data_IF_249670310494
#
_entry.id   IF_249670310494
#
_cell.length_a   1.000
_cell.length_b   1.000
_cell.length_c   1.000
_cell.angle_alpha   90.00
_cell.angle_beta   90.00
_cell.angle_gamma   90.00
#
_symmetry.space_group_name_H-M   'P 1'
#
loop_
_entity.id
_entity.type
_entity.pdbx_description
1 polymer ?
#
# COMPACT_ATOMS: atom_id res chain seq x y z
N UNK A 1 9.26 72.15 27.77
CA UNK A 1 8.67 71.21 26.68
C UNK A 1 9.14 69.77 27.11
N UNK A 2 8.60 69.30 27.58
CA UNK A 2 8.93 67.41 27.55
C UNK A 2 8.76 66.98 25.62
N UNK A 3 9.08 66.48 24.65
CA UNK A 3 8.98 65.94 23.63
C UNK A 3 8.66 64.47 24.05
N UNK A 4 7.82 64.00 23.86
CA UNK A 4 7.29 62.31 24.39
C UNK A 4 8.15 62.03 22.84
N UNK A 5 8.92 60.93 23.27
CA UNK A 5 9.41 59.93 21.91
C UNK A 5 8.57 58.98 22.07
N UNK A 6 7.49 58.60 20.35
CA UNK A 6 6.60 57.55 20.38
C UNK A 6 7.37 56.03 21.12
N UNK A 7 7.05 55.03 21.84
CA UNK A 7 7.86 53.63 22.10
C UNK A 7 7.11 52.98 20.90
N UNK A 8 7.90 52.69 19.72
CA UNK A 8 7.58 52.13 18.72
C UNK A 8 7.10 50.07 19.66
N UNK A 9 5.75 50.00 19.48
CA UNK A 9 5.21 48.78 20.02
C UNK A 9 4.74 47.61 18.92
N UNK A 10 5.63 47.71 17.70
CA UNK A 10 5.59 47.12 16.57
C UNK A 10 6.19 45.51 17.52
N UNK A 11 4.84 44.65 17.22
CA UNK A 11 5.37 43.08 18.00
C UNK A 11 6.29 42.50 16.55
N UNK A 12 7.30 42.63 16.45
CA UNK A 12 7.68 41.47 15.77
C UNK A 12 7.62 39.98 16.03
N UNK A 13 6.02 39.58 15.61
CA UNK A 13 5.73 38.16 15.21
C UNK A 13 6.74 37.33 14.08
N UNK A 14 7.66 36.90 14.59
CA UNK A 14 8.47 35.95 14.00
C UNK A 14 7.50 34.74 13.44
N UNK A 15 7.06 34.77 12.36
CA UNK A 15 5.93 33.93 11.94
C UNK A 15 7.00 33.09 11.49
N UNK A 16 7.14 32.23 12.52
CA UNK A 16 8.16 30.78 11.83
C UNK A 16 6.98 30.68 10.53
N UNK A 17 8.19 30.13 9.84
CA UNK A 17 7.51 30.08 8.18
C UNK A 17 7.10 28.72 8.23
N UNK A 18 5.56 28.54 7.65
CA UNK A 18 4.94 27.36 7.78
C UNK A 18 5.89 26.23 7.43
N UNK A 19 6.30 24.97 8.58
CA UNK A 19 6.48 23.75 7.68
C UNK A 19 5.86 23.66 7.19
N UNK A 20 6.79 23.49 5.57
CA UNK A 20 5.50 22.88 4.78
C UNK A 20 5.31 21.28 4.95
N UNK A 21 4.12 20.98 5.50
CA UNK A 21 3.56 19.96 5.53
C UNK A 21 3.43 19.28 4.09
N UNK A 22 4.45 18.25 3.61
CA UNK A 22 4.37 17.07 2.72
C UNK A 22 3.02 16.86 2.92
N UNK A 23 2.20 16.84 2.17
CA UNK A 23 0.69 15.99 1.57
C UNK A 23 1.22 14.52 2.07
N UNK A 24 0.63 13.48 2.16
CA UNK A 24 0.85 11.65 2.56
C UNK A 24 1.01 11.72 1.28
N UNK A 25 0.80 12.10 0.09
CA UNK A 25 0.46 11.72 -1.24
C UNK A 25 2.22 11.65 -1.76
N UNK A 26 2.89 13.18 -1.64
CA UNK A 26 4.26 13.57 -1.76
C UNK A 26 5.31 12.62 -0.81
N UNK A 27 4.67 12.55 0.39
CA UNK A 27 5.63 11.98 1.18
C UNK A 27 5.72 10.03 0.87
N UNK A 28 4.13 10.07 0.51
CA UNK A 28 4.06 8.16 -0.20
C UNK A 28 4.99 8.40 -1.44
N UNK A 29 5.11 9.40 -2.66
CA UNK A 29 5.98 9.18 -3.47
C UNK A 29 7.81 9.21 -3.22
N UNK A 30 7.73 9.84 -2.30
CA UNK A 30 9.62 9.85 -1.66
C UNK A 30 9.45 8.45 -1.71
N UNK A 31 8.91 7.86 -0.16
CA UNK A 31 9.09 6.91 0.32
C UNK A 31 9.12 5.64 -0.84
N UNK A 32 8.91 5.66 -1.90
CA UNK A 32 8.19 4.78 -2.66
C UNK A 32 9.86 4.78 -3.97
N UNK A 33 10.27 6.19 -4.08
CA UNK A 33 11.37 5.97 -5.13
C UNK A 33 12.54 5.86 -4.05
N UNK A 34 12.35 6.23 -2.64
CA UNK A 34 13.66 5.54 -1.63
C UNK A 34 13.70 3.83 -2.03
N UNK A 35 12.44 3.34 -1.90
CA UNK A 35 12.09 1.96 -1.61
C UNK A 35 12.74 1.34 -2.80
N UNK A 36 12.21 1.89 -4.44
CA UNK A 36 13.13 0.98 -5.39
C UNK A 36 14.57 1.56 -5.30
N UNK A 37 15.31 2.35 -4.68
CA UNK A 37 16.80 2.09 -5.05
C UNK A 37 17.82 1.33 -3.64
N UNK A 38 16.57 1.22 -2.51
CA UNK A 38 17.89 0.67 -1.66
C UNK A 38 18.09 -0.74 -1.95
N UNK A 39 19.58 -1.13 -1.37
CA UNK A 39 20.12 -2.34 -1.76
C UNK A 39 20.41 -3.32 -0.50
N UNK A 40 19.92 -2.91 0.55
CA UNK A 40 19.98 -3.21 2.22
C UNK A 40 19.00 -3.60 2.15
N UNK A 41 18.47 -5.37 2.86
CA UNK A 41 16.83 -5.85 3.05
C UNK A 41 16.03 -5.33 4.29
N UNK A 42 16.57 -4.84 5.25
CA UNK A 42 16.51 -4.41 6.71
C UNK A 42 16.04 -3.14 6.26
N UNK A 43 16.93 -2.10 5.80
CA UNK A 43 16.25 -0.74 4.92
C UNK A 43 15.05 -1.13 4.07
N UNK A 44 15.07 -1.84 3.72
CA UNK A 44 13.79 -1.97 2.36
C UNK A 44 12.85 -2.30 3.47
N UNK A 45 12.77 -3.13 3.92
CA UNK A 45 11.48 -3.83 4.82
C UNK A 45 10.77 -2.64 5.58
N UNK A 46 11.88 -1.75 6.45
CA UNK A 46 11.38 -1.12 6.96
C UNK A 46 10.45 0.38 6.53
N UNK A 47 11.01 0.54 4.91
CA UNK A 47 10.56 1.88 4.19
C UNK A 47 9.39 1.17 3.47
N UNK A 48 9.14 -0.51 3.53
CA UNK A 48 7.96 -0.96 2.62
C UNK A 48 7.09 -0.69 3.92
N UNK A 49 7.37 -1.21 5.24
CA UNK A 49 6.28 -0.92 6.11
C UNK A 49 5.62 0.76 6.39
N UNK A 50 6.37 1.37 6.14
CA UNK A 50 6.52 3.25 5.77
C UNK A 50 5.19 3.64 4.80
N UNK A 51 5.91 2.64 3.73
CA UNK A 51 4.98 3.44 2.74
C UNK A 51 3.43 2.61 2.78
N UNK A 52 3.32 1.03 3.59
CA UNK A 52 1.98 0.54 3.92
C UNK A 52 1.10 1.51 4.74
N UNK A 53 2.25 2.03 5.81
CA UNK A 53 1.33 2.87 6.68
C UNK A 53 0.86 4.05 5.81
N UNK A 54 1.43 4.80 4.91
CA UNK A 54 1.07 6.05 4.47
C UNK A 54 -0.32 5.31 3.79
N UNK A 55 -0.64 4.47 2.83
CA UNK A 55 -1.62 3.79 2.25
C UNK A 55 -2.86 4.07 3.08
N UNK A 56 -2.74 3.25 4.35
CA UNK A 56 -4.11 3.53 5.58
C UNK A 56 -4.45 4.53 5.91
N UNK A 57 -3.39 5.57 5.65
CA UNK A 57 -3.69 7.53 5.81
C UNK A 57 -4.34 8.42 5.13
N UNK A 58 -4.82 7.33 3.74
CA UNK A 58 -5.12 8.02 2.33
C UNK A 58 -6.60 8.26 2.81
N UNK A 59 -7.23 8.00 3.71
CA UNK A 59 -9.26 7.79 3.54
C UNK A 59 -9.11 8.39 5.08
N UNK A 60 -10.17 9.14 4.96
CA UNK A 60 -10.70 9.66 6.33
C UNK A 60 -11.15 8.88 7.73
N UNK A 61 -11.62 9.10 8.64
CA UNK A 61 -11.33 8.61 9.77
C UNK A 61 -12.72 7.49 10.20
N UNK A 62 -13.58 7.44 9.45
CA UNK A 62 -14.45 6.45 9.32
C UNK A 62 -13.69 5.26 8.30
N UNK A 63 -12.98 5.66 7.18
CA UNK A 63 -12.06 4.44 6.71
C UNK A 63 -11.47 3.56 7.79
N UNK A 64 -10.34 4.62 8.34
CA UNK A 64 -9.51 4.40 9.48
C UNK A 64 -10.25 2.68 10.77
N UNK A 65 -11.58 3.74 10.74
CA UNK A 65 -12.23 2.80 11.99
C UNK A 65 -12.77 1.56 11.63
N UNK A 66 -13.22 1.53 9.83
CA UNK A 66 -13.24 -0.21 9.51
C UNK A 66 -12.03 -0.74 9.15
N UNK A 67 -10.80 0.29 8.68
CA UNK A 67 -9.75 -1.19 8.60
C UNK A 67 -9.33 -1.60 9.83
N UNK A 68 -9.66 -0.73 10.92
CA UNK A 68 -8.72 -1.26 12.48
C UNK A 68 -10.03 -2.34 12.72
N UNK A 69 -11.61 -1.86 12.56
CA UNK A 69 -12.23 -3.15 13.27
C UNK A 69 -12.18 -4.48 12.20
N UNK A 70 -11.70 -4.41 11.12
CA UNK A 70 -11.79 -5.42 9.89
C UNK A 70 -10.44 -6.13 10.53
N UNK A 71 -9.44 -5.59 10.91
CA UNK A 71 -8.37 -5.89 11.40
C UNK A 71 -8.13 -6.90 12.66
N UNK A 72 -8.57 -6.30 13.59
CA UNK A 72 -8.84 -6.76 14.76
C UNK A 72 -9.42 -7.62 14.61
N UNK A 73 -10.92 -7.82 13.86
CA UNK A 73 -11.20 -8.89 13.83
C UNK A 73 -11.04 -10.43 13.27
N UNK A 74 -10.48 -10.32 12.21
CA UNK A 74 -9.11 -10.68 11.58
C UNK A 74 -8.18 -11.61 12.68
N UNK A 75 -7.89 -10.99 13.60
CA UNK A 75 -6.70 -11.70 14.46
C UNK A 75 -7.66 -12.28 15.28
N UNK A 76 -8.50 -12.33 16.08
CA UNK A 76 -9.37 -12.63 17.10
C UNK A 76 -10.43 -14.36 16.00
N UNK A 77 -10.10 -14.30 14.84
CA UNK A 77 -10.34 -15.26 13.83
C UNK A 77 -11.85 -14.79 13.40
N UNK A 78 -12.44 -13.86 13.98
CA UNK A 78 -14.01 -13.29 13.59
C UNK A 78 -13.96 -12.87 11.90
N UNK A 79 -13.93 -14.09 11.28
CA UNK A 79 -14.19 -13.53 9.62
C UNK A 79 -15.17 -13.33 9.09
N UNK A 80 -16.34 -13.17 9.75
CA UNK A 80 -17.52 -12.57 9.56
C UNK A 80 -17.55 -11.12 10.03
N UNK A 81 -17.12 -10.94 10.78
CA UNK A 81 -17.01 -8.96 11.20
C UNK A 81 -15.64 -8.64 10.50
N UNK A 82 -14.83 -9.22 10.18
CA UNK A 82 -13.55 -9.03 9.25
C UNK A 82 -14.31 -8.84 7.70
N UNK A 83 -14.94 -9.51 6.74
CA UNK A 83 -15.78 -9.44 5.55
C UNK A 83 -16.73 -8.39 5.55
N UNK A 84 -17.33 -7.87 6.83
CA UNK A 84 -18.89 -6.98 7.16
C UNK A 84 -17.87 -5.80 7.07
N UNK A 85 -16.86 -6.00 7.74
CA UNK A 85 -16.02 -4.60 8.02
C UNK A 85 -15.49 -3.76 6.53
N UNK A 86 -14.87 -4.74 6.14
CA UNK A 86 -14.42 -4.65 4.42
C UNK A 86 -15.38 -4.60 3.36
N UNK A 87 -16.14 -4.96 3.27
CA UNK A 87 -17.59 -4.45 2.39
C UNK A 87 -17.60 -3.28 3.14
N UNK A 88 -18.08 -2.86 3.87
CA UNK A 88 -18.77 -1.13 4.30
C UNK A 88 -17.85 -0.75 3.45
N UNK A 89 -16.03 -0.60 4.12
CA UNK A 89 -15.30 0.16 3.53
C UNK A 89 -15.36 0.36 1.81
N UNK A 90 -15.02 -0.80 1.14
CA UNK A 90 -15.52 -0.33 -0.49
C UNK A 90 -16.73 0.04 -0.68
N UNK A 91 -17.95 0.03 0.20
CA UNK A 91 -19.18 0.55 -0.11
C UNK A 91 -19.17 2.13 0.19
N UNK A 92 -18.25 2.55 0.64
CA UNK A 92 -18.17 3.83 1.39
C UNK A 92 -17.29 4.44 0.52
N UNK A 93 -15.45 3.72 0.23
CA UNK A 93 -14.41 4.28 -0.29
C UNK A 93 -14.31 3.75 -1.39
N UNK A 94 -14.95 3.82 -2.76
CA UNK A 94 -14.82 2.26 -3.48
C UNK A 94 -13.62 2.58 -4.51
N UNK A 95 -13.13 4.28 -4.48
CA UNK A 95 -11.64 4.14 -5.31
C UNK A 95 -10.28 4.16 -4.16
N UNK A 96 -10.82 4.07 -2.95
CA UNK A 96 -9.55 3.66 -1.83
C UNK A 96 -9.06 2.07 -2.01
N UNK A 97 -7.82 2.27 -2.50
CA UNK A 97 -7.38 1.14 -2.90
C UNK A 97 -6.93 -0.02 -1.98
N UNK A 98 -6.79 0.64 -0.63
CA UNK A 98 -6.52 -0.01 0.57
C UNK A 98 -7.46 -1.24 0.86
N UNK A 99 -9.34 -0.98 0.49
CA UNK A 99 -10.03 -1.67 0.72
C UNK A 99 -10.18 -2.76 -0.06
N UNK A 100 -9.67 -2.72 -0.96
CA UNK A 100 -9.26 -4.02 -2.00
C UNK A 100 -8.15 -4.84 -1.66
N UNK A 101 -6.83 -4.50 -1.50
CA UNK A 101 -6.25 -5.36 -0.15
C UNK A 101 -6.32 -5.76 0.23
N UNK A 102 -6.83 -5.32 1.70
CA UNK A 102 -7.61 -6.23 2.86
C UNK A 102 -8.48 -6.88 2.80
N UNK A 103 -9.22 -6.77 1.47
CA UNK A 103 -10.09 -7.41 1.42
C UNK A 103 -9.84 -8.70 0.53
N UNK A 104 -8.77 -8.48 -0.54
CA UNK A 104 -8.42 -9.48 -1.40
C UNK A 104 -7.51 -10.66 -0.26
N UNK A 105 -6.85 -9.95 0.48
CA UNK A 105 -5.92 -10.37 1.64
C UNK A 105 -6.76 -11.57 2.57
N UNK A 106 -7.54 -11.58 2.88
CA UNK A 106 -8.88 -11.91 3.44
C UNK A 106 -9.24 -13.10 2.72
N UNK A 107 -9.40 -13.11 1.27
CA UNK A 107 -10.48 -14.18 0.25
C UNK A 107 -9.09 -15.01 -0.08
N UNK A 108 -7.50 -14.49 0.32
CA UNK A 108 -6.49 -15.52 -0.10
C UNK A 108 -6.27 -16.32 1.20
N UNK A 109 -6.42 -16.03 2.36
CA UNK A 109 -6.68 -16.26 3.85
C UNK A 109 -7.55 -17.63 3.50
N UNK A 110 -9.16 -17.13 3.06
CA UNK A 110 -10.47 -18.14 2.47
C UNK A 110 -10.36 -18.91 1.61
N UNK A 111 -8.89 -18.89 0.73
CA UNK A 111 -8.93 -19.59 -0.59
C UNK A 111 -9.45 -19.14 -1.54
N UNK A 112 -10.81 -18.19 -1.54
CA UNK A 112 -11.55 -17.41 -2.58
C UNK A 112 -10.84 -16.63 -3.43
N UNK A 113 -10.19 -17.38 -4.49
CA UNK A 113 -9.15 -17.09 -5.54
C UNK A 113 -10.24 -15.96 -6.16
N UNK A 114 -11.20 -16.16 -6.72
CA UNK A 114 -12.42 -15.73 -7.83
C UNK A 114 -11.77 -14.09 -7.58
N UNK A 115 -12.37 -14.39 -5.74
CA UNK A 115 -12.93 -12.93 -5.41
C UNK A 115 -11.45 -12.10 -5.22
N UNK A 116 -10.63 -12.80 -5.16
CA UNK A 116 -9.20 -12.04 -4.89
C UNK A 116 -8.46 -11.91 -5.97
N UNK A 117 -8.70 -12.52 -7.19
CA UNK A 117 -8.28 -11.83 -8.58
C UNK A 117 -9.03 -10.68 -8.93
N UNK A 118 -10.12 -10.33 -8.70
CA UNK A 118 -11.37 -9.59 -8.63
C UNK A 118 -10.89 -7.87 -7.86
N UNK A 119 -10.48 -8.45 -6.46
CA UNK A 119 -10.05 -7.57 -5.71
C UNK A 119 -9.09 -6.87 -6.13
N UNK A 120 -7.75 -7.40 -6.19
CA UNK A 120 -6.58 -7.18 -6.61
C UNK A 120 -6.52 -6.46 -7.72
N UNK A 121 -6.95 -6.61 -8.96
CA UNK A 121 -6.93 -5.84 -10.02
C UNK A 121 -7.40 -5.09 -9.80
N UNK A 122 -8.69 -4.49 -9.00
CA UNK A 122 -9.72 -3.42 -8.54
C UNK A 122 -8.39 -2.55 -8.09
N UNK A 123 -7.69 -2.82 -7.05
CA UNK A 123 -6.57 -2.06 -6.59
C UNK A 123 -5.30 -2.05 -6.41
N UNK A 124 -4.95 -2.35 -7.85
CA UNK A 124 -3.19 -2.28 -8.98
C UNK A 124 -4.20 -1.38 -10.04
N UNK A 125 -5.16 -1.06 -10.29
CA UNK A 125 -6.35 -0.25 -11.36
C UNK A 125 -6.32 1.07 -10.58
N UNK A 126 -6.67 1.25 -9.42
CA UNK A 126 -6.92 2.25 -8.53
C UNK A 126 -5.63 3.01 -8.23
N UNK A 127 -4.47 2.02 -7.60
CA UNK A 127 -3.26 2.51 -7.72
C UNK A 127 -1.66 1.56 -8.44
N UNK A 128 -1.73 2.27 -8.97
CA UNK A 128 -0.72 1.12 -9.56
C UNK A 128 0.80 0.95 -9.33
N UNK A 129 0.82 1.93 -7.80
CA UNK A 129 2.47 1.94 -7.14
C UNK A 129 2.34 0.86 -6.14
N UNK A 130 1.09 -0.23 -6.10
CA UNK A 130 0.87 -1.21 -5.21
C UNK A 130 1.67 -2.00 -5.07
N UNK A 131 3.00 -2.17 -4.81
CA UNK A 131 3.96 -3.22 -5.18
C UNK A 131 3.06 -4.39 -4.12
N UNK A 132 2.61 -4.29 -2.88
CA UNK A 132 1.94 -5.38 -2.10
C UNK A 132 0.48 -6.09 -2.60
N UNK A 133 -0.43 -5.39 -3.39
CA UNK A 133 -1.20 -6.06 -4.33
C UNK A 133 -0.65 -6.67 -5.92
N UNK A 134 -0.01 -6.25 -6.23
CA UNK A 134 1.12 -6.69 -7.29
C UNK A 134 1.52 -8.41 -6.76
N UNK A 135 2.03 -8.19 -5.65
CA UNK A 135 2.87 -9.45 -5.16
C UNK A 135 1.77 -10.66 -4.73
N UNK A 136 0.70 -9.92 -4.52
CA UNK A 136 -0.41 -10.57 -3.77
C UNK A 136 -1.29 -11.42 -5.32
N UNK A 137 -1.40 -10.49 -6.30
CA UNK A 137 -2.17 -10.36 -8.06
C UNK A 137 -1.09 -12.08 -8.28
N UNK A 138 0.34 -11.83 -8.02
CA UNK A 138 0.97 -12.55 -9.10
C UNK A 138 0.62 -14.28 -7.73
N UNK A 139 0.83 -14.19 -7.20
CA UNK A 139 0.40 -15.43 -5.95
C UNK A 139 -0.98 -16.21 -6.57
N UNK A 140 -2.19 -15.13 -6.31
CA UNK A 140 -3.24 -15.44 -7.29
C UNK A 140 -3.70 -16.31 -8.19
N UNK A 141 -2.94 -15.42 -9.55
CA UNK A 141 -2.58 -15.43 -10.76
C UNK A 141 -1.59 -17.29 -11.05
N UNK A 142 -1.26 -17.54 -9.82
CA UNK A 142 -0.23 -18.73 -10.52
C UNK A 142 -1.31 -19.97 -9.31
N UNK A 143 -2.15 -19.61 -8.24
CA UNK A 143 -3.34 -20.75 -8.15
C UNK A 143 -4.08 -20.61 -8.95
N UNK A 144 -4.65 -19.72 -10.00
CA UNK A 144 -4.88 -19.76 -11.28
C UNK A 144 -4.51 -20.51 -12.13
N UNK A 145 -3.34 -20.86 -12.48
CA UNK A 145 -2.60 -21.71 -13.26
C UNK A 145 -1.82 -20.63 -14.32
N UNK A 146 -2.32 -19.69 -14.48
CA UNK A 146 -2.21 -18.40 -15.39
C UNK A 146 -0.63 -17.80 -15.09
N UNK A 147 0.53 -18.76 -15.15
CA UNK A 147 1.92 -18.62 -15.08
C UNK A 147 2.46 -17.24 -15.51
N UNK A 148 2.17 -16.96 -16.96
CA UNK A 148 2.89 -16.03 -17.39
C UNK A 148 2.00 -14.34 -17.43
N UNK A 149 0.78 -14.83 -16.75
CA UNK A 149 -0.15 -12.99 -15.90
C UNK A 149 0.99 -13.39 -14.79
N UNK A 150 1.33 -14.19 -14.10
CA UNK A 150 1.90 -14.46 -12.76
C UNK A 150 3.14 -13.53 -12.80
N UNK A 151 4.07 -14.32 -13.78
CA UNK A 151 5.45 -13.41 -13.78
C UNK A 151 4.80 -12.08 -14.38
N UNK A 152 4.23 -11.63 -15.10
CA UNK A 152 4.20 -9.95 -15.39
C UNK A 152 3.98 -8.98 -14.00
N UNK A 153 3.19 -9.83 -12.98
CA UNK A 153 2.05 -9.18 -11.98
C UNK A 153 3.77 -9.17 -10.59
N UNK A 154 4.49 -9.75 -10.75
CA UNK A 154 5.13 -10.24 -9.74
C UNK A 154 6.44 -9.43 -10.51
N UNK A 155 6.96 -8.85 -11.90
CA UNK A 155 7.79 -8.05 -12.57
C UNK A 155 7.15 -6.34 -11.76
N UNK A 156 6.03 -6.29 -11.66
CA UNK A 156 6.02 -4.88 -11.65
C UNK A 156 6.23 -4.73 -10.26
N UNK A 157 5.62 -5.66 -8.82
CA UNK A 157 5.83 -5.83 -7.58
C UNK A 157 7.18 -5.90 -7.52
N UNK A 158 8.45 -6.50 -8.29
CA UNK A 158 10.14 -6.41 -8.41
C UNK A 158 9.92 -4.57 -9.17
N UNK A 159 9.96 -4.44 -9.66
CA UNK A 159 9.92 -2.58 -10.38
C UNK A 159 9.62 -2.01 -9.23
N UNK A 160 8.62 -2.16 -8.31
CA UNK A 160 8.56 -1.07 -7.49
C UNK A 160 9.46 -1.45 -6.02
N UNK A 161 10.02 -2.60 -5.52
CA UNK A 161 10.30 -3.04 -4.49
C UNK A 161 10.72 -4.03 -5.14
N UNK A 162 12.44 -3.52 -5.11
CA UNK A 162 12.99 -4.94 -6.23
C UNK A 162 13.63 -5.63 -4.65
N UNK A 163 13.74 -5.46 -3.61
CA UNK A 163 13.72 -6.69 -2.48
C UNK A 163 12.94 -6.93 -2.06
N UNK A 164 12.04 -7.17 -2.61
CA UNK A 164 10.77 -7.58 -2.23
C UNK A 164 10.96 -9.37 -1.64
N UNK A 165 10.55 -9.74 -0.85
CA UNK A 165 10.69 -11.07 0.25
C UNK A 165 10.03 -12.06 -0.44
N UNK A 166 9.08 -11.93 -1.05
CA UNK A 166 8.35 -13.29 -1.78
C UNK A 166 7.78 -12.55 -3.07
N UNK A 167 7.98 -12.17 -3.95
CA UNK A 167 8.15 -11.63 -5.46
C UNK A 167 9.19 -11.83 -6.42
N UNK A 168 10.60 -11.02 -5.86
CA UNK A 168 11.77 -11.66 -6.40
C UNK A 168 12.11 -13.30 -6.66
N UNK A 169 11.97 -13.94 -5.47
CA UNK A 169 12.00 -15.58 -5.11
C UNK A 169 11.06 -16.34 -6.69
N UNK A 170 9.91 -15.77 -6.96
CA UNK A 170 8.31 -16.24 -7.14
C UNK A 170 9.08 -15.82 -8.63
N UNK A 171 9.25 -14.74 -9.18
CA UNK A 171 9.75 -14.17 -10.50
C UNK A 171 10.94 -14.88 -10.75
N UNK A 172 11.97 -15.09 -10.28
CA UNK A 172 13.10 -16.12 -10.59
C UNK A 172 13.07 -17.75 -10.57
N UNK A 173 11.69 -18.30 -10.13
CA UNK A 173 11.12 -19.10 -10.29
C UNK A 173 10.54 -19.46 -11.41
N UNK A 174 9.72 -18.78 -11.39
CA UNK A 174 8.77 -18.72 -12.92
C UNK A 174 9.34 -18.26 -14.06
N UNK A 175 10.11 -17.47 -13.98
CA UNK A 175 11.01 -17.81 -15.45
C UNK A 175 12.38 -18.72 -15.77
N UNK A 176 12.65 -19.58 -14.99
CA UNK A 176 13.17 -21.18 -14.90
C UNK A 176 12.53 -21.94 -15.52
N UNK A 177 10.77 -21.92 -15.27
CA UNK A 177 10.26 -22.63 -15.86
C UNK A 177 9.68 -22.71 -16.55
N UNK A 178 8.98 -21.18 -16.96
CA UNK A 178 8.88 -21.11 -18.48
C UNK A 178 9.80 -21.09 -19.47
N UNK A 179 11.20 -20.78 -19.27
CA UNK A 179 12.62 -21.32 -20.49
C UNK A 179 12.96 -22.40 -20.27
N UNK A 180 12.57 -23.17 -19.45
CA UNK A 180 12.77 -24.64 -19.46
C UNK A 180 11.85 -25.95 -20.01
N UNK A 181 10.28 -24.77 -20.37
CA UNK A 181 9.22 -25.62 -21.44
C UNK A 181 10.04 -25.25 -22.63
N UNK A 182 10.22 -24.31 -23.10
CA UNK A 182 10.91 -23.64 -24.48
C UNK A 182 11.64 -24.45 -25.14
N UNK A 183 12.54 -25.32 -24.67
CA UNK A 183 13.59 -26.59 -25.17
C UNK A 183 12.80 -27.97 -25.37
#
# INVERSE_FOLDING_TARGET
AFQATPLDLSPTLDVAEPREHRSVSEHLDDRLQTLASLTDEERAAAVADEVRSLWRQQAGATADLLLQRGAEARERGDIDTAWRSYDHLRALEPDYAEGWVVSAELAVQASDWEFALEALNQAVTLDERRFDAWALLGRALEQAQAREAAMEAYREAVLLYPLHPAAGPALARLERELAGRAL
#
